data_IF_335353919565
#
_entry.id   IF_335353919565
#
_cell.length_a   1.000
_cell.length_b   1.000
_cell.length_c   1.000
_cell.angle_alpha   90.00
_cell.angle_beta   90.00
_cell.angle_gamma   90.00
#
_symmetry.space_group_name_H-M   'P 1'
#
loop_
_entity.id
_entity.type
_entity.pdbx_description
1 polymer ?
#
# COMPACT_ATOMS: atom_id res chain seq x y z
N UNK A 1 -9.04 4.28 -0.08
CA UNK A 1 -9.81 3.89 -0.89
C UNK A 1 -10.00 5.43 -2.11
N UNK A 2 -9.97 4.89 -3.08
CA UNK A 2 -10.24 5.71 -5.03
C UNK A 2 -11.23 5.49 -5.10
N UNK A 3 -12.87 5.74 -4.55
CA UNK A 3 -14.12 5.56 -5.44
C UNK A 3 -14.13 6.81 -6.72
N UNK A 4 -13.06 7.34 -7.11
CA UNK A 4 -12.97 8.43 -8.31
C UNK A 4 -12.91 7.81 -9.27
N UNK A 5 -12.47 8.18 -10.54
CA UNK A 5 -12.66 7.85 -12.26
C UNK A 5 -11.55 8.28 -12.82
N UNK A 6 -10.38 8.76 -11.87
CA UNK A 6 -8.90 8.96 -12.15
C UNK A 6 -8.11 7.92 -11.29
N UNK A 7 -7.11 8.16 -11.54
CA UNK A 7 -6.22 7.89 -10.51
C UNK A 7 -5.55 8.73 -9.94
N UNK A 8 -5.43 8.37 -8.22
CA UNK A 8 -4.92 10.12 -7.56
C UNK A 8 -4.06 9.54 -6.58
N UNK A 9 -2.92 10.17 -5.97
CA UNK A 9 -2.60 9.94 -5.22
C UNK A 9 -2.57 10.34 -3.87
N UNK A 10 -2.65 9.03 -2.72
CA UNK A 10 -3.23 9.23 -1.63
C UNK A 10 -1.74 9.35 -0.70
N UNK A 11 -1.60 10.82 0.19
CA UNK A 11 -0.58 11.11 1.33
C UNK A 11 -0.91 9.88 2.35
N UNK A 12 0.36 9.20 2.79
CA UNK A 12 0.05 8.03 3.57
C UNK A 12 1.14 8.76 4.89
N UNK A 13 0.24 8.27 6.22
CA UNK A 13 1.14 9.50 6.92
C UNK A 13 2.65 8.59 7.48
N UNK A 14 3.17 9.47 8.01
CA UNK A 14 4.78 8.92 8.17
C UNK A 14 4.84 7.58 9.18
N UNK A 15 5.31 6.83 9.25
CA UNK A 15 5.59 5.16 9.78
C UNK A 15 6.11 6.12 10.92
N UNK A 16 5.73 5.06 12.26
CA UNK A 16 6.68 4.80 13.30
C UNK A 16 8.00 4.61 13.55
N UNK A 17 8.88 4.95 14.01
CA UNK A 17 10.41 4.28 14.48
C UNK A 17 10.27 3.03 13.99
N UNK A 18 11.25 2.45 13.13
CA UNK A 18 11.77 1.26 12.78
C UNK A 18 10.17 0.48 12.01
N UNK A 19 9.36 1.54 11.57
CA UNK A 19 8.21 0.14 11.13
C UNK A 19 7.93 0.56 9.91
N UNK A 20 7.66 0.13 8.55
CA UNK A 20 7.53 0.31 7.49
C UNK A 20 5.73 -0.04 6.55
N UNK A 21 5.50 0.52 6.00
CA UNK A 21 4.24 0.50 5.27
C UNK A 21 4.54 -0.70 4.16
N UNK A 22 3.52 -2.31 4.36
CA UNK A 22 3.20 -3.12 3.51
C UNK A 22 1.73 -3.42 3.04
N UNK A 23 2.08 -3.31 1.32
CA UNK A 23 0.75 -3.37 0.63
C UNK A 23 0.15 -5.07 1.05
N UNK A 24 -1.17 -5.32 1.16
CA UNK A 24 -1.93 -6.48 1.45
C UNK A 24 -2.19 -6.64 0.41
N UNK A 25 -3.46 -5.80 0.17
CA UNK A 25 -4.73 -5.64 -0.52
C UNK A 25 -4.47 -4.32 -1.55
N UNK A 26 -4.40 -4.67 -2.94
CA UNK A 26 -4.56 -4.02 -3.73
C UNK A 26 -5.21 -4.60 -4.94
N UNK A 27 -6.85 -3.74 -5.30
CA UNK A 27 -7.79 -4.28 -5.72
C UNK A 27 -7.55 -3.98 -7.31
N UNK A 28 -6.63 -3.44 -7.79
CA UNK A 28 -6.19 -2.69 -8.74
C UNK A 28 -5.43 -3.82 -9.30
N UNK A 29 -4.72 -4.70 -8.96
CA UNK A 29 -3.59 -5.26 -8.95
C UNK A 29 -4.26 -7.08 -9.93
N UNK A 30 -3.82 -7.78 -10.38
CA UNK A 30 -4.35 -8.67 -10.79
C UNK A 30 -3.36 -9.88 -9.97
N UNK A 31 -4.49 -11.02 -9.66
CA UNK A 31 -4.40 -12.53 -8.88
C UNK A 31 -2.95 -12.91 -9.66
N UNK A 32 -2.08 -13.43 -8.72
CA UNK A 32 -1.75 -13.00 -7.23
C UNK A 32 -1.94 -12.24 -6.52
N UNK A 33 -1.09 -10.85 -7.05
CA UNK A 33 -0.62 -9.85 -6.45
C UNK A 33 -1.68 -8.94 -6.07
N UNK A 34 -3.07 -9.10 -5.92
CA UNK A 34 -4.08 -8.65 -5.55
C UNK A 34 -4.27 -8.65 -4.20
N UNK A 35 -3.70 -9.75 -3.91
CA UNK A 35 -3.84 -10.27 -2.18
C UNK A 35 -2.23 -10.83 -2.06
N UNK A 36 -1.55 -10.15 -1.11
CA UNK A 36 -0.04 -10.57 -0.68
C UNK A 36 -0.02 -10.92 1.07
N UNK A 37 -0.14 -12.28 1.53
CA UNK A 37 -0.61 -12.57 2.86
C UNK A 37 1.02 -12.24 3.63
N UNK A 38 2.06 -12.33 3.21
CA UNK A 38 2.95 -11.77 3.98
C UNK A 38 2.89 -10.12 3.32
N UNK A 39 2.69 -9.37 2.82
CA UNK A 39 2.41 -7.92 2.63
C UNK A 39 3.73 -7.91 1.67
N UNK A 40 3.73 -7.30 1.01
CA UNK A 40 5.05 -5.99 -0.37
C UNK A 40 5.36 -4.72 0.32
N UNK A 41 6.92 -4.41 1.31
CA UNK A 41 6.65 -3.20 1.86
C UNK A 41 7.21 -2.14 0.19
N UNK A 42 6.67 -1.14 0.76
CA UNK A 42 6.15 -0.08 -0.06
C UNK A 42 7.27 1.01 0.95
N UNK A 43 9.04 0.64 -0.02
CA UNK A 43 9.89 1.19 0.54
C UNK A 43 9.89 2.76 0.20
N UNK A 44 9.49 3.51 1.81
CA UNK A 44 9.82 4.89 1.39
C UNK A 44 8.87 5.66 0.88
N UNK A 45 7.75 5.32 0.59
CA UNK A 45 6.89 6.12 0.10
C UNK A 45 5.73 7.35 1.10
N UNK A 46 5.87 8.33 0.77
CA UNK A 46 5.34 9.35 1.95
C UNK A 46 3.64 8.99 1.10
N UNK A 47 3.76 8.52 -0.11
CA UNK A 47 2.14 8.24 -0.78
C UNK A 47 1.90 7.27 -1.36
N UNK A 48 0.56 6.99 -2.25
CA UNK A 48 0.46 5.93 -2.76
C UNK A 48 -0.53 6.31 -3.85
N UNK A 49 -0.13 6.00 -5.44
CA UNK A 49 -1.10 6.02 -6.09
C UNK A 49 -2.43 4.77 -6.21
N UNK A 50 -3.61 5.46 -5.87
CA UNK A 50 -4.46 4.43 -5.93
C UNK A 50 -5.02 4.68 -7.69
N UNK A 51 -5.39 3.36 -8.25
CA UNK A 51 -6.04 3.49 -9.85
C UNK A 51 -7.45 3.72 -9.79
N UNK A 52 -7.71 4.39 -10.91
CA UNK A 52 -9.72 4.77 -10.73
C UNK A 52 -10.01 3.60 -9.80
N UNK A 53 -11.38 3.85 -8.78
CA UNK A 53 -12.15 3.00 -9.14
C UNK A 53 -11.53 1.56 -8.03
N UNK A 54 -10.05 1.41 -7.18
CA UNK A 54 -9.79 0.60 -6.57
C UNK A 54 -9.05 1.34 -5.03
N UNK A 55 -8.98 -0.05 -4.38
CA UNK A 55 -8.53 0.14 -2.77
C UNK A 55 -7.76 -0.64 -2.45
N UNK A 56 -6.56 0.33 -1.80
CA UNK A 56 -5.40 -0.61 -1.32
C UNK A 56 -5.73 -1.04 1.02
N UNK A 57 -5.37 -2.10 1.24
CA UNK A 57 -4.84 -2.37 2.34
C UNK A 57 -3.80 -2.58 2.80
N UNK A 58 -3.02 -1.15 3.76
CA UNK A 58 -1.65 -1.29 3.82
C UNK A 58 -1.60 -1.67 5.70
N UNK A 59 -0.60 -2.25 5.89
CA UNK A 59 -0.19 -2.63 7.25
C UNK A 59 1.06 -2.23 7.46
N UNK A 60 1.22 -1.47 8.81
CA UNK A 60 2.17 -0.99 9.33
C UNK A 60 3.13 -1.85 10.27
N UNK A 61 4.13 -2.81 9.82
CA UNK A 61 4.75 -3.96 9.94
C UNK A 61 6.47 -3.13 10.97
N UNK A 62 7.39 -4.09 11.68
CA UNK A 62 8.46 -3.44 11.82
C UNK A 62 8.93 -3.98 10.69
N UNK A 63 10.43 -2.89 10.32
CA UNK A 63 11.02 -3.10 9.38
C UNK A 63 11.25 -4.42 9.56
N UNK A 64 11.90 -5.04 8.37
CA UNK A 64 12.93 -6.17 8.41
C UNK A 64 14.44 -5.61 8.16
N UNK A 65 14.81 -5.91 9.95
CA UNK A 65 16.61 -5.60 9.55
C UNK A 65 17.47 -6.39 8.86
N UNK A 66 17.88 -6.50 7.65
CA UNK A 66 18.60 -7.48 7.31
C UNK A 66 20.18 -7.19 7.61
#
# INVERSE_FOLDING_TARGET
INAYWESLPFALPKNRSGKEWYRIIDTYLLHPNDLIVNGEPLTRSDSYELRSRSMVVLLEKSAMNW
#
